data_IF_440019314197
#
_entry.id   IF_440019314197
#
_cell.length_a   1.000
_cell.length_b   1.000
_cell.length_c   1.000
_cell.angle_alpha   90.00
_cell.angle_beta   90.00
_cell.angle_gamma   90.00
#
_symmetry.space_group_name_H-M   'P 1'
#
loop_
_entity.id
_entity.type
_entity.pdbx_description
1 polymer ?
#
# COMPACT_ATOMS: atom_id res chain seq x y z
N UNK A 1 -22.85 6.82 8.79
CA UNK A 1 -22.93 7.76 7.05
C UNK A 1 -21.38 7.33 6.51
N UNK A 2 -20.30 7.09 7.60
CA UNK A 2 -18.56 7.09 7.44
C UNK A 2 -18.40 6.22 6.32
N UNK A 3 -19.32 5.53 6.36
CA UNK A 3 -19.25 4.03 4.87
C UNK A 3 -20.69 3.26 5.02
N UNK A 4 -21.27 3.77 3.26
CA UNK A 4 -22.17 3.80 2.80
C UNK A 4 -22.63 2.23 2.72
N UNK A 5 -21.38 1.33 2.59
CA UNK A 5 -21.60 -0.17 2.25
C UNK A 5 -22.05 -0.84 3.28
N UNK A 6 -21.21 -0.89 4.83
CA UNK A 6 -21.35 -1.07 5.79
C UNK A 6 -22.61 -0.51 6.39
N UNK A 7 -23.48 0.58 6.06
CA UNK A 7 -24.86 0.75 6.47
C UNK A 7 -25.86 -0.46 6.02
N UNK A 8 -25.24 -0.38 5.02
CA UNK A 8 -26.50 -1.66 4.24
C UNK A 8 -26.15 -3.24 4.41
N UNK A 9 -24.86 -3.77 4.16
CA UNK A 9 -24.75 -4.92 4.51
C UNK A 9 -24.80 -5.56 5.62
N UNK A 10 -25.38 -5.16 6.95
CA UNK A 10 -25.92 -5.80 7.63
C UNK A 10 -26.64 -6.85 7.73
N UNK A 11 -26.56 -7.58 7.99
CA UNK A 11 -27.60 -8.90 7.75
C UNK A 11 -27.85 -9.50 9.26
N UNK A 12 -28.91 -9.89 9.64
CA UNK A 12 -29.26 -10.44 10.94
C UNK A 12 -29.16 -12.25 11.09
N UNK A 13 -27.95 -12.63 11.96
CA UNK A 13 -27.61 -13.15 11.88
C UNK A 13 -28.90 -14.53 12.54
N UNK A 14 -28.76 -15.99 12.82
CA UNK A 14 -29.45 -16.71 13.48
C UNK A 14 -29.79 -16.56 14.89
N UNK A 15 -28.98 -15.62 15.82
CA UNK A 15 -29.16 -15.59 17.03
C UNK A 15 -29.53 -13.82 17.26
N UNK A 16 -29.98 -13.45 16.11
CA UNK A 16 -30.88 -12.16 16.15
C UNK A 16 -29.99 -10.41 16.04
N UNK A 17 -28.49 -10.90 16.44
CA UNK A 17 -27.43 -10.36 16.04
C UNK A 17 -27.34 -9.45 14.76
N UNK A 18 -26.88 -7.80 14.45
CA UNK A 18 -26.69 -7.62 13.18
C UNK A 18 -24.98 -8.19 12.83
N UNK A 19 -24.86 -8.38 11.92
CA UNK A 19 -22.87 -9.02 11.32
C UNK A 19 -22.92 -8.38 10.09
N UNK A 20 -21.97 -8.12 9.56
CA UNK A 20 -20.84 -8.07 8.25
C UNK A 20 -20.06 -9.03 8.46
N UNK A 21 -19.69 -9.40 7.18
CA UNK A 21 -18.38 -10.04 6.87
C UNK A 21 -17.75 -8.63 6.07
N UNK A 22 -16.20 -8.80 6.56
CA UNK A 22 -15.34 -7.79 5.93
C UNK A 22 -13.80 -9.11 5.53
N UNK A 23 -13.77 -9.32 4.18
CA UNK A 23 -12.71 -9.43 3.48
C UNK A 23 -11.55 -9.01 3.73
N UNK A 24 -10.77 -9.30 4.17
CA UNK A 24 -9.08 -8.94 4.78
C UNK A 24 -8.42 -9.99 4.81
N UNK A 25 -6.76 -9.09 4.17
CA UNK A 25 -5.40 -10.77 4.37
C UNK A 25 -5.39 -10.74 5.80
N UNK A 26 -5.29 -9.92 6.73
CA UNK A 26 -5.27 -9.87 8.11
C UNK A 26 -6.08 -9.69 8.95
N UNK A 27 -6.01 -9.98 9.84
CA UNK A 27 -7.13 -9.13 10.92
C UNK A 27 -6.79 -8.00 11.71
N UNK A 28 -5.42 -7.53 11.32
CA UNK A 28 -4.67 -5.88 11.50
C UNK A 28 -5.51 -5.11 10.66
N UNK A 29 -5.29 -5.39 9.22
CA UNK A 29 -6.31 -4.48 8.27
C UNK A 29 -7.52 -4.55 8.47
N UNK A 30 -8.43 -5.21 9.14
CA UNK A 30 -9.83 -5.43 9.69
C UNK A 30 -9.93 -4.58 10.82
N UNK A 31 -9.40 -4.29 11.67
CA UNK A 31 -9.35 -3.82 12.95
C UNK A 31 -8.25 -2.15 12.28
N UNK A 32 -7.44 -2.12 11.37
CA UNK A 32 -7.31 -0.80 10.79
C UNK A 32 -8.51 0.16 10.05
N UNK A 33 -9.13 -0.43 9.29
CA UNK A 33 -10.39 -0.24 8.65
C UNK A 33 -11.72 0.29 9.93
N UNK A 34 -12.11 -0.65 10.39
CA UNK A 34 -12.79 0.28 11.59
C UNK A 34 -12.41 1.29 12.56
N UNK A 35 -10.94 1.03 12.50
CA UNK A 35 -10.29 2.11 13.38
C UNK A 35 -10.37 3.66 12.45
N UNK A 36 -10.30 3.49 11.40
CA UNK A 36 -10.84 4.69 10.23
C UNK A 36 -11.93 4.81 10.24
N UNK A 37 -12.86 3.91 10.04
CA UNK A 37 -14.24 4.73 10.31
C UNK A 37 -15.05 5.26 11.51
N UNK A 38 -14.24 5.15 12.54
CA UNK A 38 -14.63 5.08 13.59
C UNK A 38 -14.31 6.50 14.02
N UNK A 39 -12.82 6.93 13.76
CA UNK A 39 -11.96 7.73 14.11
C UNK A 39 -11.42 8.72 13.31
N UNK A 40 -11.51 8.68 11.90
CA UNK A 40 -11.22 9.18 10.44
C UNK A 40 -9.60 8.56 10.27
N UNK A 41 -8.64 7.95 11.18
CA UNK A 41 -7.48 7.44 11.03
C UNK A 41 -7.18 6.04 11.25
N UNK A 42 -6.44 5.07 10.00
CA UNK A 42 -6.47 3.64 10.65
C UNK A 42 -4.94 3.49 10.81
N UNK A 43 -4.20 4.48 11.16
CA UNK A 43 -2.82 4.28 12.48
C UNK A 43 -3.48 3.87 13.53
N UNK A 44 -3.10 3.36 14.46
CA UNK A 44 -3.04 2.61 15.60
C UNK A 44 -2.12 3.61 16.85
N UNK A 45 -0.71 4.09 15.98
CA UNK A 45 0.37 4.81 16.32
C UNK A 45 0.41 6.07 15.92
N UNK A 46 -0.78 7.14 16.87
CA UNK A 46 -0.17 8.54 16.83
C UNK A 46 0.28 8.66 17.67
N UNK A 47 1.36 7.93 18.42
CA UNK A 47 2.24 8.15 19.59
C UNK A 47 3.75 9.42 18.88
N UNK A 48 4.19 10.12 19.77
CA UNK A 48 4.23 11.53 19.14
C UNK A 48 5.83 11.00 18.28
N UNK A 49 6.14 10.32 18.41
CA UNK A 49 7.68 9.94 17.21
C UNK A 49 6.69 9.91 15.93
N UNK A 50 6.66 11.14 15.28
CA UNK A 50 6.49 10.99 13.82
C UNK A 50 6.74 10.17 13.23
N UNK A 51 8.24 9.83 13.16
CA UNK A 51 9.65 8.96 12.37
C UNK A 51 8.87 7.75 12.19
N UNK A 52 8.32 7.13 13.35
CA UNK A 52 8.02 5.45 13.78
C UNK A 52 6.54 5.06 12.77
N UNK A 53 6.01 6.18 12.48
CA UNK A 53 4.73 5.72 11.55
C UNK A 53 4.98 5.58 10.48
N UNK A 54 5.78 5.69 9.71
CA UNK A 54 6.05 6.05 8.59
C UNK A 54 7.44 4.47 8.09
N UNK A 55 7.82 3.97 9.58
CA UNK A 55 9.07 2.84 9.63
C UNK A 55 8.32 1.61 9.67
N UNK A 56 7.58 1.73 11.31
CA UNK A 56 6.90 0.17 11.39
C UNK A 56 5.57 -0.23 11.19
N UNK A 57 4.89 0.97 10.07
CA UNK A 57 4.26 0.12 9.35
C UNK A 57 4.49 -0.35 8.07
N UNK A 58 4.13 -1.44 7.49
CA UNK A 58 4.24 -2.03 6.26
C UNK A 58 3.96 -1.18 5.28
N UNK A 59 4.44 -0.71 4.10
CA UNK A 59 4.07 0.02 3.16
C UNK A 59 2.59 -0.73 2.60
N UNK A 60 2.97 -1.84 2.27
CA UNK A 60 1.45 -3.00 2.15
C UNK A 60 0.08 -2.44 2.26
N UNK A 61 0.44 -2.47 3.64
CA UNK A 61 -1.22 -2.02 4.45
C UNK A 61 -1.47 -0.88 4.00
N UNK A 62 -1.10 0.40 3.48
CA UNK A 62 -1.90 1.70 2.74
C UNK A 62 -2.30 0.88 1.52
N UNK A 63 -1.32 0.27 0.78
CA UNK A 63 -2.58 -0.29 -0.47
C UNK A 63 -3.76 -1.31 -0.40
N UNK A 64 -3.50 -1.72 0.93
CA UNK A 64 -4.65 -2.56 1.27
C UNK A 64 -6.06 -1.66 1.97
N UNK A 65 -5.60 -0.78 2.63
CA UNK A 65 -6.16 0.11 3.09
C UNK A 65 -6.73 0.70 1.84
N UNK A 66 -6.27 1.07 1.15
CA UNK A 66 -6.79 2.15 -0.65
C UNK A 66 -8.02 0.91 -0.99
N UNK A 67 -7.80 -0.62 -1.34
CA UNK A 67 -8.35 -1.12 -1.73
C UNK A 67 -9.82 -1.25 -1.08
N UNK A 68 -9.73 -1.37 0.44
CA UNK A 68 -10.87 -1.63 1.35
C UNK A 68 -12.00 0.05 0.96
N UNK A 69 -10.86 1.12 0.87
CA UNK A 69 -11.68 1.96 0.56
C UNK A 69 -12.66 2.28 -0.90
N UNK A 70 -12.14 1.52 -1.79
CA UNK A 70 -12.48 1.18 -2.95
C UNK A 70 -13.94 -0.04 -3.00
N UNK A 71 -13.44 -0.84 -2.07
CA UNK A 71 -14.81 -1.47 -2.05
C UNK A 71 -16.23 -1.40 -1.36
N UNK A 72 -15.53 -0.73 -0.41
CA UNK A 72 -16.28 -0.31 0.30
C UNK A 72 -16.85 1.58 0.23
N UNK A 73 -16.85 2.32 -0.72
CA UNK A 73 -17.08 3.29 -1.68
C UNK A 73 -16.78 4.78 -0.30
N UNK A 74 -15.53 4.63 0.62
CA UNK A 74 -14.94 5.53 1.33
C UNK A 74 -13.65 6.17 0.61
N UNK A 75 -13.59 7.31 -0.46
CA UNK A 75 -12.52 7.21 -1.19
C UNK A 75 -11.79 8.09 -0.64
N UNK A 76 -11.99 8.81 1.07
CA UNK A 76 -11.43 9.84 1.73
C UNK A 76 -10.13 8.52 2.11
N UNK A 77 -10.32 7.40 2.22
CA UNK A 77 -9.64 6.45 3.26
C UNK A 77 -8.01 6.09 2.18
N UNK A 78 -8.51 5.88 0.51
CA UNK A 78 -7.95 5.72 -0.41
C UNK A 78 -6.52 6.92 -0.64
N UNK A 79 -7.03 8.14 -0.22
CA UNK A 79 -6.40 9.31 -0.57
C UNK A 79 -5.45 9.55 0.50
N UNK A 80 -6.32 9.14 2.22
CA UNK A 80 -5.21 9.24 3.49
C UNK A 80 -4.22 8.11 2.70
N UNK A 81 -4.19 6.83 2.39
CA UNK A 81 -3.27 5.83 2.73
C UNK A 81 -2.53 6.33 1.57
N UNK A 82 -2.76 6.59 0.10
CA UNK A 82 -1.74 7.16 -0.64
C UNK A 82 -0.73 8.50 -0.53
N UNK A 83 -1.35 9.03 0.23
CA UNK A 83 -0.19 10.15 1.13
C UNK A 83 0.29 9.41 2.47
N UNK A 84 0.01 8.36 3.15
CA UNK A 84 0.92 7.91 3.76
C UNK A 84 1.72 7.01 3.25
N UNK A 85 1.46 6.39 2.25
CA UNK A 85 2.68 5.62 1.39
C UNK A 85 3.30 5.97 0.74
N UNK A 86 3.22 7.37 0.27
CA UNK A 86 4.03 8.29 -0.50
C UNK A 86 5.15 9.00 0.36
N UNK A 87 4.99 9.00 1.57
CA UNK A 87 5.38 9.21 3.06
C UNK A 87 6.54 8.31 3.49
N UNK A 88 5.83 7.26 3.47
CA UNK A 88 6.51 6.19 3.91
C UNK A 88 7.90 5.63 2.90
N UNK A 89 7.34 5.53 1.43
CA UNK A 89 8.51 5.18 0.39
C UNK A 89 9.69 6.17 0.44
N UNK A 90 9.51 7.93 1.08
CA UNK A 90 10.24 8.93 0.93
C UNK A 90 11.31 8.66 2.31
N UNK A 91 10.77 8.87 3.42
CA UNK A 91 11.54 8.29 4.62
C UNK A 91 12.05 6.73 4.27
N UNK A 92 11.93 5.48 3.53
CA UNK A 92 12.09 4.81 3.67
C UNK A 92 13.59 4.62 2.34
N UNK A 93 13.10 5.47 1.69
CA UNK A 93 14.71 5.56 0.58
C UNK A 93 15.60 6.02 1.24
N UNK A 94 15.45 7.16 2.19
CA UNK A 94 16.75 7.37 3.39
C UNK A 94 17.24 6.49 4.16
N UNK A 95 16.39 5.00 4.39
CA UNK A 95 17.22 4.21 4.93
C UNK A 95 17.96 3.20 4.60
N UNK A 96 19.14 2.25 5.45
CA UNK A 96 19.57 1.47 4.79
C UNK A 96 19.32 0.16 4.07
N UNK A 97 17.73 -0.30 3.93
CA UNK A 97 17.56 -1.04 4.29
C UNK A 97 16.02 -1.01 3.09
N UNK A 98 15.44 -1.60 2.38
CA UNK A 98 14.04 -1.41 1.11
C UNK A 98 13.07 -1.88 2.68
N UNK A 99 11.80 -1.14 2.20
CA UNK A 99 10.49 -2.02 3.12
C UNK A 99 10.63 -3.46 3.10
N UNK A 100 10.51 -3.70 3.84
CA UNK A 100 10.00 -6.09 3.88
C UNK A 100 8.96 -6.19 3.20
N UNK A 101 7.78 -4.93 3.15
CA UNK A 101 7.17 -5.62 2.75
C UNK A 101 7.38 -5.44 1.38
N UNK A 102 7.84 -4.65 0.18
CA UNK A 102 8.26 -3.86 -1.17
C UNK A 102 7.89 -5.16 -2.18
N UNK A 103 8.05 -6.38 -2.04
CA UNK A 103 7.95 -7.57 -3.27
C UNK A 103 6.22 -7.65 -3.15
N UNK A 104 5.93 -8.07 -1.96
CA UNK A 104 4.48 -8.14 -2.05
C UNK A 104 3.36 -6.75 -2.13
N UNK A 105 4.06 -5.53 -2.14
CA UNK A 105 3.40 -4.63 -2.35
C UNK A 105 3.24 -4.19 -4.16
N UNK A 106 4.68 -4.45 -4.69
CA UNK A 106 4.58 -4.44 -5.94
C UNK A 106 3.93 -5.44 -6.57
N UNK A 107 3.60 -6.89 -5.91
CA UNK A 107 2.61 -7.93 -6.47
C UNK A 107 1.04 -7.81 -6.49
N UNK A 108 1.04 -7.06 -5.24
CA UNK A 108 -0.62 -6.66 -5.00
C UNK A 108 -0.87 -5.24 -5.59
N UNK A 109 -0.09 -4.27 -6.05
CA UNK A 109 0.10 -3.66 -6.83
C UNK A 109 -0.54 -3.73 -8.32
N UNK A 110 0.47 -4.41 -8.86
CA UNK A 110 0.30 -5.49 -10.52
C UNK A 110 -1.15 -6.13 -11.00
N UNK A 111 -1.43 -6.82 -9.62
CA UNK A 111 -2.43 -7.49 -9.63
C UNK A 111 -3.88 -6.77 -9.61
N UNK A 112 -3.85 -5.34 -9.63
CA UNK A 112 -5.00 -4.82 -9.51
C UNK A 112 -4.44 -3.47 -10.31
N UNK A 113 -4.22 -3.73 -11.77
CA UNK A 113 -3.58 -2.66 -12.21
C UNK A 113 -4.56 -1.00 -12.45
N UNK A 114 -5.64 -1.09 -12.69
CA UNK A 114 -6.67 -0.24 -12.70
C UNK A 114 -7.14 0.87 -11.32
N UNK A 115 -7.28 -0.57 -10.43
CA UNK A 115 -7.54 0.38 -9.03
C UNK A 115 -6.00 1.19 -8.21
N UNK A 116 -4.89 0.58 -8.65
CA UNK A 116 -3.85 0.81 -7.97
C UNK A 116 -2.99 2.00 -8.85
N UNK A 117 -3.21 2.26 -9.90
CA UNK A 117 -2.44 3.08 -11.19
C UNK A 117 -1.66 4.21 -10.37
N UNK A 118 -2.44 4.49 -9.29
CA UNK A 118 -1.56 5.87 -8.53
C UNK A 118 -0.52 5.63 -8.05
N UNK A 119 -0.57 4.17 -7.13
CA UNK A 119 0.11 3.95 -6.34
C UNK A 119 1.52 3.30 -7.08
N UNK A 120 1.18 2.49 -8.22
CA UNK A 120 2.32 1.96 -9.33
C UNK A 120 3.54 3.14 -10.03
N UNK A 121 3.26 4.57 -9.97
CA UNK A 121 3.92 5.26 -10.65
C UNK A 121 5.28 5.37 -9.41
N UNK A 122 4.89 5.57 -8.18
CA UNK A 122 5.54 6.38 -7.32
C UNK A 122 6.32 5.12 -6.31
N UNK A 123 5.63 3.65 -6.72
CA UNK A 123 6.20 3.03 -6.31
C UNK A 123 7.19 2.18 -7.26
N UNK A 124 7.53 2.04 -8.83
CA UNK A 124 8.22 2.55 -9.84
C UNK A 124 10.15 2.88 -9.26
N UNK A 125 8.99 4.13 -8.99
CA UNK A 125 10.32 5.68 -9.12
C UNK A 125 11.14 5.15 -7.98
N UNK A 126 10.35 4.99 -6.33
CA UNK A 126 11.17 4.18 -5.47
C UNK A 126 12.01 3.36 -5.81
N UNK A 127 11.73 2.42 -6.73
CA UNK A 127 12.28 0.96 -6.88
C UNK A 127 13.71 1.41 -7.65
N UNK A 128 13.50 1.98 -8.77
CA UNK A 128 14.53 2.97 -9.78
C UNK A 128 15.48 3.60 -9.09
N UNK A 129 15.07 4.37 -7.90
CA UNK A 129 15.87 5.59 -7.42
C UNK A 129 16.64 4.95 -6.42
N UNK A 130 16.14 3.89 -5.35
CA UNK A 130 16.83 3.30 -4.39
C UNK A 130 17.35 1.73 -4.82
N UNK A 131 17.45 1.26 -6.23
CA UNK A 131 18.04 0.43 -6.80
C UNK A 131 19.36 0.13 -6.16
N UNK A 132 20.38 0.97 -6.05
CA UNK A 132 21.69 0.99 -6.03
C UNK A 132 21.93 0.32 -4.53
N UNK A 133 21.22 1.57 -3.81
CA UNK A 133 21.34 1.47 -2.12
C UNK A 133 21.19 0.49 -1.32
N UNK A 134 19.70 0.05 -1.84
CA UNK A 134 18.90 -1.16 -1.40
C UNK A 134 19.55 -2.30 -1.63
N UNK A 135 20.24 -2.24 -2.75
CA UNK A 135 21.05 -3.59 -3.40
C UNK A 135 19.78 -4.47 -4.05
N UNK A 136 18.61 -3.96 -4.36
CA UNK A 136 17.41 -4.46 -5.13
C UNK A 136 17.83 -5.81 -6.49
N UNK A 137 18.75 -5.46 -6.89
CA UNK A 137 18.96 -6.58 -7.71
C UNK A 137 19.97 -7.76 -7.53
N UNK A 138 19.99 -7.23 -6.20
CA UNK A 138 20.80 -8.81 -5.37
C UNK A 138 19.84 -8.95 -4.46
N UNK A 139 18.43 -8.75 -4.36
CA UNK A 139 17.48 -9.31 -3.29
C UNK A 139 16.62 -10.46 -4.52
N UNK A 140 17.09 -11.55 -4.01
CA UNK A 140 16.34 -13.11 -4.59
C UNK A 140 14.60 -12.66 -4.72
N UNK A 141 14.12 -12.28 -4.23
CA UNK A 141 12.79 -12.21 -4.02
C UNK A 141 12.69 -11.10 -4.83
N UNK A 142 12.95 -9.70 -5.15
CA UNK A 142 12.75 -8.78 -6.00
C UNK A 142 13.40 -9.82 -7.36
N UNK A 143 14.33 -9.97 -7.37
CA UNK A 143 14.62 -10.61 -8.79
C UNK A 143 13.42 -11.34 -9.25
N UNK A 144 12.81 -12.49 -8.50
CA UNK A 144 11.72 -13.49 -8.74
C UNK A 144 10.43 -12.35 -8.82
N UNK A 145 10.50 -11.51 -8.37
CA UNK A 145 9.09 -10.29 -8.61
C UNK A 145 9.24 -9.99 -9.78
N UNK A 146 10.20 -9.53 -10.28
CA UNK A 146 10.94 -9.13 -12.20
C UNK A 146 10.27 -10.33 -12.59
N UNK A 147 10.80 -11.47 -12.35
CA UNK A 147 11.05 -12.32 -13.76
C UNK A 147 9.50 -12.29 -13.56
N UNK A 148 8.70 -13.01 -12.30
CA UNK A 148 6.74 -13.48 -12.60
C UNK A 148 6.31 -11.85 -13.26
N UNK A 149 6.61 -10.64 -12.61
CA UNK A 149 5.79 -9.42 -13.59
C UNK A 149 6.60 -8.70 -14.80
N UNK A 150 6.62 -9.29 -16.15
CA UNK A 150 6.76 -8.55 -17.52
C UNK A 150 6.43 -7.46 -17.50
N UNK A 151 5.35 -6.90 -16.87
CA UNK A 151 4.72 -5.18 -16.65
C UNK A 151 5.50 -4.26 -16.05
N UNK A 152 5.79 -5.29 -14.34
CA UNK A 152 7.14 -3.97 -13.66
C UNK A 152 8.33 -4.18 -14.31
N UNK A 153 8.80 -5.27 -14.93
CA UNK A 153 9.65 -5.04 -15.89
C UNK A 153 9.94 -4.53 -16.76
N UNK A 154 9.32 -3.67 -17.97
CA UNK A 154 8.73 -3.09 -18.66
C UNK A 154 8.79 -1.52 -18.24
N UNK A 155 7.97 -1.47 -17.45
CA UNK A 155 7.90 0.43 -15.88
C UNK A 155 9.31 0.70 -15.36
N UNK A 156 9.95 -0.41 -14.91
CA UNK A 156 11.25 -0.13 -14.67
C UNK A 156 12.13 -0.05 -15.15
N UNK A 157 12.57 -0.43 -16.48
CA UNK A 157 13.38 -0.19 -18.13
C UNK A 157 12.68 0.79 -18.57
N UNK A 158 11.39 1.73 -19.04
CA UNK A 158 11.06 2.97 -19.37
C UNK A 158 11.45 4.18 -18.63
N UNK A 159 11.38 3.83 -16.90
CA UNK A 159 11.42 4.95 -15.75
C UNK A 159 12.88 5.01 -15.83
N UNK A 160 13.78 3.87 -15.95
CA UNK A 160 15.42 4.01 -15.63
C UNK A 160 15.60 4.72 -17.10
N UNK A 161 15.12 4.09 -18.16
CA UNK A 161 16.03 4.90 -19.71
C UNK A 161 15.71 6.71 -19.62
N UNK A 162 14.46 6.93 -18.88
CA UNK A 162 13.75 8.06 -19.21
C UNK A 162 15.29 9.10 -17.92
N UNK A 163 15.38 8.61 -16.95
CA UNK A 163 16.07 9.28 -15.99
C UNK A 163 17.74 9.29 -16.37
N UNK A 164 18.06 8.22 -16.93
CA UNK A 164 19.76 8.65 -18.04
C UNK A 164 19.61 9.51 -18.69
N UNK A 165 18.50 9.91 -19.96
CA UNK A 165 18.54 11.09 -21.04
C UNK A 165 18.36 12.57 -19.89
N UNK A 166 17.66 12.13 -18.70
CA UNK A 166 17.74 13.35 -17.85
C UNK A 166 19.23 14.21 -17.52
N UNK A 167 20.06 13.27 -16.80
CA UNK A 167 21.27 13.61 -16.17
C UNK A 167 22.32 13.61 -17.22
N UNK A 168 22.09 14.03 -18.67
CA UNK A 168 22.93 14.31 -19.87
C UNK A 168 22.16 15.65 -20.74
#
# INVERSE_FOLDING_TARGET
ERCPVLAVCLETSKTGSLQCAIETSTKDIGISFLRHIYTGSYDANSSDNRLSRYIDIPVIMHVEMCLLGLNFDVPELCSLALSYFLDSLEVRGSTCSPPESLCATIQLIYQHPEDLAFFKKDLVSYCVTSAKSHKLAQDEAFRQVVFDLPEFWVDLGHLNSERNFADE
#
